data_IF_814654507743
#
_entry.id   IF_814654507743
#
_cell.length_a   1.000
_cell.length_b   1.000
_cell.length_c   1.000
_cell.angle_alpha   90.00
_cell.angle_beta   90.00
_cell.angle_gamma   90.00
#
_symmetry.space_group_name_H-M   'P 1'
#
loop_
_entity.id
_entity.type
_entity.pdbx_description
1 polymer ?
#
# COMPACT_ATOMS: atom_id res chain seq x y z
N UNK A 1 10.81 -9.70 15.64
CA UNK A 1 10.37 -8.74 14.58
C UNK A 1 10.27 -9.81 13.56
N UNK A 2 9.20 -9.02 12.48
CA UNK A 2 8.95 -10.18 11.09
C UNK A 2 9.83 -9.59 9.88
N UNK A 3 10.46 -10.08 9.01
CA UNK A 3 11.51 -9.34 8.34
C UNK A 3 9.86 -9.12 7.20
N UNK A 4 10.32 -8.08 6.32
CA UNK A 4 9.20 -7.40 5.66
C UNK A 4 9.22 -8.52 4.22
N UNK A 5 8.33 -8.67 3.73
CA UNK A 5 7.94 -9.37 2.34
C UNK A 5 7.16 -8.92 1.47
N UNK A 6 7.35 -9.24 0.21
CA UNK A 6 6.20 -8.17 -0.50
C UNK A 6 6.17 -9.61 -1.71
N UNK A 7 4.92 -9.67 -2.23
CA UNK A 7 4.70 -10.68 -3.24
C UNK A 7 3.73 -9.73 -3.80
N UNK A 8 4.26 -10.07 -5.51
CA UNK A 8 3.68 -8.74 -6.64
C UNK A 8 2.90 -10.31 -7.42
N UNK A 9 1.66 -9.78 -7.52
CA UNK A 9 1.11 -10.57 -8.73
C UNK A 9 -0.08 -9.59 -9.52
N UNK A 10 -1.13 -10.14 -10.25
CA UNK A 10 -2.01 -9.25 -11.07
C UNK A 10 -3.58 -9.44 -10.61
N UNK A 11 -4.24 -8.50 -10.88
CA UNK A 11 -5.78 -8.48 -11.01
C UNK A 11 -6.46 -7.74 -12.11
N UNK A 12 -7.49 -7.93 -12.36
CA UNK A 12 -7.89 -7.00 -13.68
C UNK A 12 -7.77 -5.56 -13.14
N UNK A 13 -7.67 -4.86 -12.15
CA UNK A 13 -7.54 -3.72 -11.40
C UNK A 13 -6.45 -3.10 -11.99
N UNK A 14 -5.78 -4.27 -12.21
CA UNK A 14 -4.02 -3.42 -12.28
C UNK A 14 -2.77 -4.47 -11.38
N UNK A 15 -1.82 -4.14 -11.10
CA UNK A 15 -0.84 -5.03 -10.16
C UNK A 15 -1.21 -5.12 -8.91
N UNK A 16 -1.17 -5.78 -8.07
CA UNK A 16 -1.48 -6.43 -6.40
C UNK A 16 0.05 -6.86 -5.67
N UNK A 17 0.33 -6.18 -4.40
CA UNK A 17 1.27 -6.36 -3.59
C UNK A 17 0.72 -6.48 -2.26
N UNK A 18 1.30 -7.93 -2.18
CA UNK A 18 0.63 -8.43 -0.35
C UNK A 18 2.10 -7.86 0.34
N UNK A 19 1.61 -7.24 1.35
CA UNK A 19 3.00 -6.77 2.09
C UNK A 19 2.69 -7.79 3.35
N UNK A 20 3.74 -8.42 3.81
CA UNK A 20 3.48 -9.09 4.83
C UNK A 20 4.93 -8.45 5.91
N UNK A 21 4.86 -8.79 7.34
CA UNK A 21 6.10 -8.36 8.28
C UNK A 21 5.77 -7.04 8.95
N UNK A 22 7.11 -6.90 9.34
CA UNK A 22 6.71 -5.22 9.69
C UNK A 22 7.94 -4.53 9.30
N UNK A 23 6.89 -3.49 8.60
CA UNK A 23 7.75 -2.43 8.15
C UNK A 23 7.62 -0.92 8.62
N UNK A 24 9.20 -0.78 8.52
CA UNK A 24 9.63 0.26 9.34
C UNK A 24 11.01 0.94 8.66
N UNK A 25 11.65 1.97 9.34
CA UNK A 25 12.46 2.99 8.73
C UNK A 25 13.90 1.77 7.96
N UNK A 26 13.90 0.47 8.09
CA UNK A 26 14.76 -0.22 7.61
C UNK A 26 14.47 -0.87 6.42
N UNK A 27 13.48 -0.79 6.18
CA UNK A 27 13.03 -1.47 4.95
C UNK A 27 12.07 -0.64 4.32
N UNK A 28 11.33 0.54 4.87
CA UNK A 28 10.92 1.25 3.81
C UNK A 28 10.88 1.29 2.37
N UNK A 29 12.03 1.54 2.14
CA UNK A 29 12.94 2.16 0.80
C UNK A 29 12.18 0.48 -0.02
N UNK A 30 11.60 -0.81 0.54
CA UNK A 30 12.02 -2.06 -0.70
C UNK A 30 10.43 -1.52 -0.94
N UNK A 31 9.63 -1.10 -0.25
CA UNK A 31 8.40 -0.99 -0.14
C UNK A 31 7.68 0.34 -1.65
N UNK A 32 8.78 0.99 -1.57
CA UNK A 32 8.82 2.26 -2.84
C UNK A 32 9.55 1.92 -3.71
N UNK A 33 10.37 0.66 -4.24
CA UNK A 33 11.28 -0.04 -4.97
C UNK A 33 9.94 -1.06 -5.78
N UNK A 34 9.20 -1.79 -4.94
CA UNK A 34 7.76 -2.73 -5.50
C UNK A 34 7.30 -1.85 -6.04
N UNK A 35 6.64 -0.21 -5.63
CA UNK A 35 5.84 -0.02 -6.24
C UNK A 35 6.30 0.21 -7.98
N UNK A 36 7.60 0.95 -7.47
CA UNK A 36 7.97 1.34 -8.83
C UNK A 36 8.11 0.47 -9.87
N UNK A 37 8.58 -0.50 -9.23
CA UNK A 37 9.05 -1.75 -10.84
C UNK A 37 7.67 -2.73 -11.00
N UNK A 38 6.61 -2.41 -9.95
CA UNK A 38 5.10 -2.83 -10.38
C UNK A 38 4.58 -2.16 -11.87
N UNK A 39 5.19 -0.87 -12.28
CA UNK A 39 4.85 -0.09 -13.43
C UNK A 39 3.53 -0.02 -13.37
N UNK A 40 2.42 0.55 -12.74
CA UNK A 40 1.18 0.52 -13.21
C UNK A 40 1.09 2.03 -14.38
N UNK A 41 0.17 1.62 -15.52
CA UNK A 41 0.15 2.05 -16.53
C UNK A 41 -1.03 3.47 -15.95
N UNK A 42 -1.10 4.21 -16.85
CA UNK A 42 -2.10 5.09 -16.16
C UNK A 42 -3.54 4.88 -16.26
N UNK A 43 -4.62 4.71 -15.65
CA UNK A 43 -5.92 4.56 -15.30
C UNK A 43 -6.21 3.05 -14.77
N UNK A 44 -4.72 2.79 -14.33
CA UNK A 44 -5.38 1.74 -13.47
C UNK A 44 -4.52 1.53 -12.07
N UNK A 45 -4.96 0.64 -10.88
CA UNK A 45 -4.99 0.74 -10.03
C UNK A 45 -3.84 -0.47 -9.50
N UNK A 46 -3.16 0.57 -8.48
CA UNK A 46 -1.93 -0.37 -7.36
C UNK A 46 -2.63 -0.89 -6.71
N UNK A 47 -3.15 -2.17 -5.92
CA UNK A 47 -3.07 -2.68 -4.76
C UNK A 47 -2.09 -3.06 -4.27
N UNK A 48 -2.12 -2.39 -2.72
CA UNK A 48 -1.63 -3.14 -1.61
C UNK A 48 -2.30 -3.54 -0.59
N UNK A 49 -1.72 -5.24 -0.28
CA UNK A 49 -2.81 -5.98 0.84
C UNK A 49 -2.28 -5.70 1.74
N UNK A 50 -2.43 -5.27 3.03
CA UNK A 50 -1.82 -5.06 4.35
C UNK A 50 -2.41 -6.17 5.34
N UNK A 51 -2.89 -7.15 4.61
CA UNK A 51 -3.66 -7.70 5.79
C UNK A 51 -2.75 -8.77 6.86
N UNK A 52 -1.56 -8.74 6.09
CA UNK A 52 -0.36 -9.82 7.34
C UNK A 52 0.85 -8.48 7.67
N UNK A 53 0.46 -7.50 7.90
CA UNK A 53 1.12 -6.35 8.06
C UNK A 53 1.58 -6.56 9.24
N UNK A 54 2.10 -6.36 10.25
CA UNK A 54 2.58 -6.64 11.68
C UNK A 54 2.62 -5.27 12.53
N UNK A 55 3.50 -4.42 11.88
CA UNK A 55 3.73 -3.50 12.66
C UNK A 55 4.26 -2.29 11.47
N UNK A 56 3.80 -0.96 11.72
CA UNK A 56 4.02 0.17 10.68
C UNK A 56 4.35 1.15 11.38
N UNK A 57 5.63 1.75 11.21
CA UNK A 57 5.87 3.03 12.07
C UNK A 57 5.67 3.87 11.18
N UNK A 58 6.59 5.27 11.66
CA UNK A 58 6.06 6.67 10.47
C UNK A 58 6.90 6.22 9.43
N UNK A 59 8.00 6.10 9.15
CA UNK A 59 9.04 5.65 8.10
C UNK A 59 8.04 4.72 7.34
N UNK A 60 7.27 3.94 7.32
CA UNK A 60 5.98 3.03 6.81
C UNK A 60 5.35 3.92 5.95
N UNK A 61 4.37 4.89 6.94
CA UNK A 61 3.33 5.83 6.56
C UNK A 61 4.17 6.96 5.45
N UNK A 62 4.85 7.39 5.65
CA UNK A 62 5.76 8.38 4.97
C UNK A 62 6.25 7.24 3.74
N UNK A 63 6.63 5.92 3.57
CA UNK A 63 6.70 5.43 2.33
C UNK A 63 5.09 5.12 1.41
N UNK A 64 4.42 4.72 2.14
CA UNK A 64 3.01 4.92 1.69
C UNK A 64 2.40 6.55 0.90
N UNK A 65 2.74 7.00 1.46
CA UNK A 65 2.43 8.92 0.84
C UNK A 65 3.44 8.41 -0.37
N UNK A 66 4.94 7.90 -0.06
CA UNK A 66 5.91 8.44 -1.49
C UNK A 66 5.10 7.50 -2.55
N UNK A 67 4.56 6.61 -2.15
CA UNK A 67 3.90 6.07 -2.98
C UNK A 67 2.85 6.19 -4.08
N UNK A 68 2.18 6.24 -3.03
CA UNK A 68 0.66 7.39 -3.66
C UNK A 68 1.15 8.38 -4.78
N UNK A 69 1.98 9.47 -4.37
CA UNK A 69 2.84 10.49 -4.93
C UNK A 69 3.22 9.58 -6.49
N UNK A 70 3.84 8.70 -6.16
CA UNK A 70 4.67 8.62 -7.41
C UNK A 70 3.25 8.20 -8.36
N UNK A 71 2.43 6.69 -7.55
CA UNK A 71 1.10 6.53 -8.65
C UNK A 71 0.33 7.95 -8.82
N UNK A 72 -0.21 8.49 -8.20
CA UNK A 72 -1.05 10.19 -8.77
C UNK A 72 0.16 10.81 -9.92
N UNK A 73 1.08 11.12 -9.64
CA UNK A 73 2.20 11.99 -10.85
C UNK A 73 1.82 11.00 -12.25
N UNK A 74 1.82 9.14 -12.38
CA UNK A 74 1.70 8.60 -13.38
C UNK A 74 0.29 8.38 -13.79
N UNK A 75 -0.76 8.82 -13.35
CA UNK A 75 -2.14 8.97 -13.51
C UNK A 75 -2.54 7.95 -13.04
N UNK A 76 -2.22 6.95 -12.55
CA UNK A 76 -2.68 5.77 -11.64
C UNK A 76 -3.43 5.91 -10.12
N UNK A 77 -4.13 5.08 -9.56
CA UNK A 77 -3.95 5.20 -8.32
C UNK A 77 -3.85 4.09 -7.52
N UNK A 78 -3.86 4.37 -6.05
CA UNK A 78 -3.47 3.58 -4.92
C UNK A 78 -4.66 2.58 -4.11
N UNK A 79 -4.76 1.84 -3.83
CA UNK A 79 -6.26 1.36 -3.20
C UNK A 79 -4.95 0.71 -1.94
N UNK A 80 -5.15 0.98 -0.77
CA UNK A 80 -5.53 0.03 0.70
C UNK A 80 -6.17 -1.17 0.97
N UNK A 81 -5.89 -2.50 1.16
CA UNK A 81 -7.12 -3.10 1.25
C UNK A 81 -6.55 -3.88 2.69
N UNK A 82 -7.59 -4.35 3.63
CA UNK A 82 -7.08 -5.12 4.88
C UNK A 82 -6.29 -4.81 5.63
N UNK A 83 -6.28 -2.99 5.71
CA UNK A 83 -5.60 -2.26 6.56
C UNK A 83 -6.04 -2.78 8.45
N UNK A 84 -4.31 -2.98 9.22
CA UNK A 84 -5.06 -3.56 10.16
C UNK A 84 -5.18 -2.39 10.79
N UNK A 85 -5.98 -2.65 12.03
CA UNK A 85 -6.56 -1.75 13.07
C UNK A 85 -6.10 -0.82 13.36
N UNK A 86 -4.70 -1.04 13.90
CA UNK A 86 -3.71 0.16 14.70
C UNK A 86 -3.47 1.03 13.38
N UNK A 87 -3.28 0.31 12.79
CA UNK A 87 -2.72 1.25 11.24
C UNK A 87 -3.77 2.29 10.98
N UNK A 88 -5.39 2.05 10.84
CA UNK A 88 -6.46 2.36 10.37
C UNK A 88 -6.36 3.35 11.40
N UNK A 89 -6.22 3.67 12.30
CA UNK A 89 -6.41 3.86 13.79
C UNK A 89 -5.43 5.36 13.12
N UNK A 90 -4.25 5.16 13.27
CA UNK A 90 -3.26 6.30 13.12
C UNK A 90 -3.35 6.61 11.99
N UNK A 91 -3.94 6.30 10.61
CA UNK A 91 -4.23 7.31 9.49
C UNK A 91 -5.51 7.96 9.64
N UNK A 92 -6.19 7.88 10.50
CA UNK A 92 -7.36 8.27 10.69
C UNK A 92 -7.40 9.66 11.92
N UNK A 93 -6.64 9.21 13.03
CA UNK A 93 -5.91 10.41 14.04
C UNK A 93 -5.09 11.84 13.01
N UNK A 94 -4.40 11.14 12.20
CA UNK A 94 -3.52 12.09 11.33
C UNK A 94 -4.07 12.69 10.73
N UNK A 95 -5.80 12.20 10.16
CA UNK A 95 -6.15 12.99 8.50
C UNK A 95 -5.77 12.49 7.43
N UNK A 96 -5.11 10.84 7.47
CA UNK A 96 -4.38 10.33 6.35
C UNK A 96 -5.36 9.39 5.94
N UNK A 97 -6.23 8.91 6.11
CA UNK A 97 -7.63 8.00 5.41
C UNK A 97 -8.36 9.05 4.63
N UNK A 98 -8.28 10.38 4.48
CA UNK A 98 -8.88 11.29 3.67
C UNK A 98 -7.58 10.97 2.39
N UNK A 99 -6.56 10.53 2.72
CA UNK A 99 -5.76 10.55 1.49
C UNK A 99 -5.57 9.35 0.77
N UNK A 100 -5.89 8.32 1.42
CA UNK A 100 -5.66 6.70 0.79
C UNK A 100 -7.18 6.61 1.05
N UNK A 101 -7.17 5.69 -0.64
CA UNK A 101 -8.45 4.63 -0.81
C UNK A 101 -8.39 3.68 0.21
N UNK A 102 -8.68 3.28 1.49
CA UNK A 102 -8.88 2.08 2.01
C UNK A 102 -10.18 1.32 1.79
N UNK A 103 -9.66 0.46 1.63
CA UNK A 103 -10.80 -1.00 1.60
C UNK A 103 -10.88 -1.94 2.61
N UNK A 104 -11.88 -2.77 2.23
CA UNK A 104 -11.55 -4.00 3.76
C UNK A 104 -11.20 -5.40 3.01
N UNK A 105 -10.95 -5.54 2.03
CA UNK A 105 -10.13 -6.45 1.34
C UNK A 105 -10.21 -6.54 -0.13
N UNK A 106 -9.09 -7.14 -0.87
CA UNK A 106 -8.77 -7.33 -2.01
C UNK A 106 -9.89 -7.81 -3.34
N UNK A 107 -10.86 -7.84 -2.77
CA UNK A 107 -11.96 -7.70 -3.42
C UNK A 107 -12.53 -6.72 -3.92
N UNK A 108 -11.11 -6.42 -5.12
CA UNK A 108 -11.95 -4.85 -5.80
C UNK A 108 -14.05 -4.85 -6.07
N UNK A 109 -14.25 -4.26 -5.70
CA UNK A 109 -15.48 -3.54 -6.82
C UNK A 109 -15.12 -4.00 -8.04
N UNK A 110 -15.06 -4.97 -8.54
CA UNK A 110 -14.38 -5.57 -9.88
C UNK A 110 -15.27 -5.78 -10.70
N UNK A 111 -16.31 -5.14 -10.94
CA UNK A 111 -17.26 -5.66 -12.13
C UNK A 111 -18.25 -4.23 -12.32
#
# INVERSE_FOLDING_TARGET
MKPLTIVSSRTPAGPLLEVAGDLDHSNAHHLRGAAVAAVVPAGLTLVLDMGELGFCDSSGITALIAVRNHLVAAGAALVLVAVPEALRRLLHLTGLDQVFDLRDSHRLPTT
#
